data_IF_654199226184
#
_entry.id   IF_654199226184
#
_cell.length_a   1.000
_cell.length_b   1.000
_cell.length_c   1.000
_cell.angle_alpha   90.00
_cell.angle_beta   90.00
_cell.angle_gamma   90.00
#
_symmetry.space_group_name_H-M   'P 1'
#
loop_
_entity.id
_entity.type
_entity.pdbx_description
1 polymer ?
#
# COMPACT_ATOMS: atom_id res chain seq x y z
N UNK A 1 -22.68 -9.28 -25.79
CA UNK A 1 -22.35 -10.83 -25.94
C UNK A 1 -21.63 -10.84 -27.60
N UNK A 2 -20.02 -10.83 -27.70
CA UNK A 2 -19.08 -10.96 -28.40
C UNK A 2 -17.60 -11.25 -28.19
N UNK A 3 -17.28 -12.45 -28.64
CA UNK A 3 -16.16 -13.01 -28.32
C UNK A 3 -15.54 -12.43 -29.54
N UNK A 4 -14.13 -12.09 -29.78
CA UNK A 4 -13.30 -12.20 -30.42
C UNK A 4 -11.99 -12.93 -30.07
N UNK A 5 -12.24 -14.00 -30.43
CA UNK A 5 -10.65 -15.04 -30.44
C UNK A 5 -10.03 -14.28 -32.07
N UNK A 6 -8.76 -14.23 -31.72
CA UNK A 6 -8.00 -13.73 -32.95
C UNK A 6 -7.03 -15.51 -33.18
N UNK A 7 -7.03 -16.32 -34.23
CA UNK A 7 -6.28 -17.89 -34.62
C UNK A 7 -5.42 -16.55 -35.59
N UNK A 8 -4.53 -16.65 -35.49
CA UNK A 8 -2.84 -16.47 -36.58
C UNK A 8 -2.68 -17.16 -37.13
N UNK A 9 -2.75 -17.17 -38.86
CA UNK A 9 -2.63 -18.13 -39.35
C UNK A 9 -0.94 -18.40 -40.00
N UNK A 10 -0.44 -19.68 -39.70
CA UNK A 10 0.99 -20.13 -40.29
C UNK A 10 1.26 -19.74 -41.90
N UNK A 11 2.14 -19.06 -42.40
CA UNK A 11 2.87 -18.82 -43.20
C UNK A 11 4.24 -19.83 -43.68
N UNK A 12 4.26 -20.88 -44.30
CA UNK A 12 5.58 -22.17 -44.41
C UNK A 12 5.94 -21.25 -45.83
N UNK A 13 7.31 -20.44 -45.53
CA UNK A 13 8.21 -20.04 -46.98
C UNK A 13 9.93 -21.10 -46.80
N UNK A 14 10.22 -21.16 -48.30
CA UNK A 14 11.34 -22.30 -47.91
C UNK A 14 12.82 -22.13 -48.01
N UNK A 15 13.80 -22.90 -47.88
CA UNK A 15 14.90 -23.28 -48.57
C UNK A 15 16.23 -22.42 -48.30
N UNK A 16 17.13 -22.65 -47.54
CA UNK A 16 18.29 -22.67 -47.34
C UNK A 16 19.72 -22.03 -48.30
N UNK A 17 19.99 -20.71 -48.15
CA UNK A 17 21.90 -21.05 -48.59
C UNK A 17 22.46 -19.98 -47.55
N UNK A 18 23.47 -20.69 -47.36
CA UNK A 18 24.59 -19.92 -46.54
C UNK A 18 25.87 -19.47 -47.38
N UNK A 19 26.51 -18.36 -47.54
CA UNK A 19 27.92 -18.65 -46.64
C UNK A 19 28.06 -17.35 -46.26
N UNK A 20 29.52 -17.53 -45.09
CA UNK A 20 30.43 -16.83 -44.72
C UNK A 20 30.43 -15.79 -44.39
N UNK A 21 30.90 -15.31 -42.89
CA UNK A 21 31.91 -14.26 -42.86
C UNK A 21 31.84 -12.84 -42.01
N UNK A 22 31.72 -12.22 -40.71
CA UNK A 22 32.85 -11.25 -40.22
C UNK A 22 32.16 -11.52 -39.08
N UNK A 23 33.29 -11.17 -38.50
CA UNK A 23 33.81 -10.81 -36.68
C UNK A 23 33.39 -9.83 -36.20
N UNK A 24 32.51 -9.21 -34.90
CA UNK A 24 32.74 -8.28 -34.06
C UNK A 24 31.40 -7.23 -33.88
N UNK A 25 30.49 -7.46 -32.94
CA UNK A 25 29.95 -7.08 -32.24
C UNK A 25 29.34 -7.26 -31.26
N UNK A 26 29.49 -6.90 -29.37
CA UNK A 26 29.25 -7.84 -28.52
C UNK A 26 27.95 -8.05 -28.52
N UNK A 27 27.64 -9.16 -27.67
CA UNK A 27 26.18 -9.50 -27.40
C UNK A 27 25.63 -8.19 -26.66
N UNK A 28 24.25 -7.11 -27.28
CA UNK A 28 23.60 -6.46 -27.04
C UNK A 28 23.16 -7.27 -25.58
N UNK A 29 23.51 -6.96 -24.47
CA UNK A 29 22.85 -7.09 -23.47
C UNK A 29 21.40 -6.24 -23.09
N UNK A 30 20.49 -6.45 -23.93
CA UNK A 30 18.76 -7.15 -23.33
C UNK A 30 18.89 -6.84 -22.04
N UNK A 31 19.07 -5.27 -21.93
CA UNK A 31 19.17 -4.86 -20.61
C UNK A 31 18.03 -4.76 -20.08
N UNK A 32 17.93 -5.52 -19.36
CA UNK A 32 16.51 -6.03 -18.61
C UNK A 32 16.39 -4.86 -17.83
N UNK A 33 15.31 -4.10 -18.96
CA UNK A 33 14.68 -2.67 -18.32
C UNK A 33 13.52 -3.50 -17.48
N UNK A 34 14.10 -3.59 -15.68
CA UNK A 34 13.30 -3.73 -14.69
C UNK A 34 11.55 -3.42 -15.26
N UNK A 35 10.89 -4.62 -15.80
CA UNK A 35 9.66 -4.57 -15.50
C UNK A 35 9.37 -4.06 -14.33
N UNK A 36 8.84 -2.32 -15.26
CA UNK A 36 8.52 -1.50 -13.68
C UNK A 36 7.75 -2.21 -12.45
N UNK A 37 8.30 -1.47 -11.52
CA UNK A 37 7.67 -1.58 -10.23
C UNK A 37 6.22 -1.39 -10.10
N UNK A 38 5.65 -2.47 -10.52
CA UNK A 38 4.08 -2.38 -10.04
C UNK A 38 3.80 -2.02 -8.58
N UNK A 39 3.25 -0.13 -8.85
CA UNK A 39 3.72 0.12 -7.33
C UNK A 39 2.50 -0.60 -6.32
N UNK A 40 2.83 -1.96 -5.24
CA UNK A 40 2.18 -2.70 -4.54
C UNK A 40 1.75 -1.40 -3.49
N UNK A 41 1.42 -0.61 -4.08
CA UNK A 41 0.61 0.31 -2.81
C UNK A 41 -0.61 -0.43 -2.44
N UNK A 42 -1.37 -0.03 -0.96
CA UNK A 42 -2.34 -0.82 -0.91
C UNK A 42 -3.55 -0.01 -1.35
N UNK A 43 -3.47 1.77 -1.92
CA UNK A 43 -4.46 1.62 -2.56
C UNK A 43 -4.50 1.38 -4.27
N UNK A 44 -3.32 1.07 -4.70
CA UNK A 44 -3.59 0.47 -5.96
C UNK A 44 -3.79 -0.66 -6.51
N UNK A 45 -3.64 -1.62 -5.04
CA UNK A 45 -4.23 -3.04 -4.64
C UNK A 45 -5.72 -3.05 -4.36
N UNK A 46 -6.28 -1.85 -3.64
CA UNK A 46 -7.46 -1.64 -3.56
C UNK A 46 -8.06 -1.14 -4.74
N UNK A 47 -8.00 -0.55 -6.11
CA UNK A 47 -8.12 0.17 -7.03
C UNK A 47 -8.62 -1.10 -8.02
N UNK A 48 -7.28 -2.10 -8.08
CA UNK A 48 -7.13 -3.34 -8.78
C UNK A 48 -8.47 -4.18 -8.69
N UNK A 49 -8.80 -4.44 -7.35
CA UNK A 49 -10.07 -5.06 -6.50
C UNK A 49 -11.11 -4.73 -6.59
N UNK A 50 -11.53 -3.54 -6.98
CA UNK A 50 -12.19 -2.55 -6.85
C UNK A 50 -12.92 -3.04 -8.64
N UNK A 51 -12.04 -2.71 -9.11
CA UNK A 51 -12.36 -2.98 -10.68
C UNK A 51 -12.22 -4.68 -11.07
N UNK A 52 -12.12 -5.31 -10.33
CA UNK A 52 -12.16 -6.84 -10.91
C UNK A 52 -13.25 -7.05 -10.15
N UNK A 53 -14.26 -6.38 -9.31
CA UNK A 53 -15.22 -6.57 -8.68
C UNK A 53 -16.06 -5.54 -9.04
N UNK A 54 -16.06 -5.04 -10.20
CA UNK A 54 -17.24 -4.16 -10.62
C UNK A 54 -18.13 -2.89 -9.83
N UNK A 55 -17.12 -2.65 -8.61
CA UNK A 55 -17.34 -2.13 -7.41
C UNK A 55 -16.98 -0.33 -7.99
N UNK A 56 -18.15 0.56 -7.51
CA UNK A 56 -17.77 1.94 -7.93
C UNK A 56 -18.65 2.90 -6.89
N UNK A 57 -17.69 4.11 -6.43
CA UNK A 57 -17.89 4.89 -5.56
C UNK A 57 -18.98 5.42 -5.40
N UNK A 58 -20.35 5.28 -5.88
CA UNK A 58 -21.43 5.42 -6.01
C UNK A 58 -22.03 4.25 -5.25
N UNK A 59 -21.76 3.37 -5.16
CA UNK A 59 -22.13 1.91 -4.76
C UNK A 59 -21.95 2.42 -3.18
N UNK A 60 -23.20 1.81 -2.16
CA UNK A 60 -22.95 1.34 -0.56
C UNK A 60 -21.99 0.60 -0.50
N UNK A 61 -21.91 -0.64 -1.10
CA UNK A 61 -21.15 -1.71 -1.29
C UNK A 61 -19.57 -1.44 -1.18
N UNK A 62 -19.14 -0.32 -2.10
CA UNK A 62 -17.97 -0.04 -2.37
C UNK A 62 -17.23 0.23 -1.32
N UNK A 63 -17.70 1.28 -0.59
CA UNK A 63 -17.10 1.86 0.64
C UNK A 63 -16.86 1.05 1.96
N UNK A 64 -17.96 -0.55 2.39
CA UNK A 64 -17.60 -1.70 2.82
C UNK A 64 -16.46 -1.97 2.32
N UNK A 65 -16.58 -2.47 1.20
CA UNK A 65 -15.80 -3.50 0.74
C UNK A 65 -14.14 -2.91 0.86
N UNK A 66 -14.41 -1.50 0.79
CA UNK A 66 -13.04 -0.47 1.06
C UNK A 66 -12.25 -1.07 2.12
N UNK A 67 -13.50 -0.80 3.22
CA UNK A 67 -13.09 -0.96 4.73
C UNK A 67 -12.36 -1.97 5.10
N UNK A 68 -13.28 -3.02 4.58
CA UNK A 68 -12.91 -4.57 4.95
C UNK A 68 -11.29 -4.98 4.14
N UNK A 69 -11.30 -4.81 2.70
CA UNK A 69 -10.28 -5.02 1.89
C UNK A 69 -8.82 -4.03 3.31
N UNK A 70 -8.95 -2.67 2.82
CA UNK A 70 -7.65 -2.05 3.63
C UNK A 70 -7.61 -2.60 4.81
N UNK A 71 -8.58 -2.68 5.52
CA UNK A 71 -8.26 -3.36 7.19
C UNK A 71 -7.45 -4.87 7.43
N UNK A 72 -7.67 -5.79 5.90
CA UNK A 72 -7.02 -6.89 6.11
C UNK A 72 -5.63 -7.18 5.56
N UNK A 73 -5.76 -5.93 4.23
CA UNK A 73 -4.22 -5.48 3.98
C UNK A 73 -3.13 -5.66 4.30
N UNK A 74 -3.76 -3.75 4.89
CA UNK A 74 -2.86 -3.28 5.91
C UNK A 74 -2.32 -3.95 7.40
N UNK A 75 -3.08 -4.94 7.78
CA UNK A 75 -3.30 -5.71 8.79
C UNK A 75 -1.88 -6.90 8.41
N UNK A 76 -2.09 -7.70 7.19
CA UNK A 76 -1.13 -9.19 6.92
C UNK A 76 -0.07 -8.19 6.59
N UNK A 77 0.23 -6.93 5.75
CA UNK A 77 1.16 -6.23 5.06
C UNK A 77 2.18 -5.96 6.84
N UNK A 78 1.38 -5.38 7.44
CA UNK A 78 2.23 -4.67 8.98
C UNK A 78 2.95 -6.42 9.69
N UNK A 79 2.39 -7.27 10.20
CA UNK A 79 1.84 -7.92 10.37
C UNK A 79 3.50 -8.76 9.80
N UNK A 80 3.22 -9.00 8.63
CA UNK A 80 4.83 -9.95 7.78
C UNK A 80 5.91 -8.40 8.00
N UNK A 81 5.95 -7.50 7.98
CA UNK A 81 6.82 -6.38 8.15
C UNK A 81 7.29 -6.38 9.80
N UNK A 82 6.48 -5.71 10.46
CA UNK A 82 6.48 -5.59 12.29
C UNK A 82 6.42 -6.53 12.89
N UNK A 83 5.50 -7.55 12.52
CA UNK A 83 4.84 -8.20 13.66
C UNK A 83 3.73 -7.62 14.70
N UNK A 84 3.37 -8.49 15.41
CA UNK A 84 2.56 -8.20 16.29
C UNK A 84 2.46 -8.11 17.77
N UNK A 85 3.73 -8.11 18.39
CA UNK A 85 3.86 -8.22 19.60
C UNK A 85 5.19 -7.04 19.95
N UNK A 86 4.39 -6.19 20.92
CA UNK A 86 4.64 -4.77 21.82
C UNK A 86 5.57 -5.43 22.44
N UNK A 87 6.17 -6.33 23.20
CA UNK A 87 7.82 -6.59 23.83
C UNK A 87 9.08 -6.95 23.08
N UNK A 88 8.44 -6.88 21.43
CA UNK A 88 9.51 -7.41 20.56
C UNK A 88 10.43 -6.17 20.18
N UNK A 89 11.47 -6.18 20.69
CA UNK A 89 12.60 -5.18 20.36
C UNK A 89 12.85 -4.82 18.73
N UNK A 90 13.37 -6.15 18.13
CA UNK A 90 13.66 -5.86 16.96
C UNK A 90 12.14 -5.10 15.93
N UNK A 91 10.90 -5.39 16.23
CA UNK A 91 9.54 -4.86 15.69
C UNK A 91 9.88 -3.60 15.36
N UNK A 92 10.09 -2.80 17.11
CA UNK A 92 10.14 -1.47 17.18
C UNK A 92 10.89 -0.71 16.82
N UNK A 93 12.36 -1.27 16.28
CA UNK A 93 13.72 -0.81 15.70
C UNK A 93 13.47 -1.12 14.32
N UNK A 94 12.53 -2.05 13.96
CA UNK A 94 11.72 -1.87 12.20
C UNK A 94 10.99 -1.04 11.94
N UNK A 95 10.15 -0.73 13.11
CA UNK A 95 9.30 0.49 12.96
C UNK A 95 10.11 2.48 13.15
N UNK A 96 10.72 2.26 13.73
CA UNK A 96 12.11 3.38 13.95
C UNK A 96 12.57 3.42 12.40
N UNK A 97 13.16 2.71 11.95
CA UNK A 97 14.04 2.19 10.94
C UNK A 97 13.00 2.87 9.59
N UNK A 98 11.33 2.16 9.61
CA UNK A 98 11.03 3.04 8.81
C UNK A 98 10.23 4.09 8.39
N UNK A 99 10.58 4.90 9.57
CA UNK A 99 10.13 6.29 10.27
C UNK A 99 11.12 7.14 9.83
N UNK A 100 12.23 6.39 9.72
CA UNK A 100 13.37 6.87 9.85
C UNK A 100 14.15 7.71 10.74
N UNK A 101 14.08 7.11 11.48
CA UNK A 101 15.13 7.34 13.04
C UNK A 101 16.35 7.04 12.85
N UNK A 102 16.89 8.00 12.96
CA UNK A 102 18.42 8.01 12.74
C UNK A 102 19.07 7.06 14.02
N UNK A 103 19.92 5.95 13.51
CA UNK A 103 20.32 4.75 15.03
C UNK A 103 19.31 4.13 15.09
N UNK A 104 17.91 4.08 14.50
CA UNK A 104 17.37 2.88 14.92
C UNK A 104 17.58 1.45 15.50
N UNK A 105 18.48 0.77 14.40
CA UNK A 105 19.33 0.44 15.01
C UNK A 105 20.07 -0.02 16.38
N UNK A 106 20.76 0.74 16.56
CA UNK A 106 21.39 1.30 18.43
C UNK A 106 20.25 1.10 19.50
N UNK A 107 19.54 1.19 19.12
CA UNK A 107 18.15 1.83 20.02
C UNK A 107 17.82 0.66 21.17
N UNK A 108 18.56 0.57 22.78
CA UNK A 108 18.82 -0.43 23.23
C UNK A 108 17.84 -1.26 23.52
N UNK A 109 16.71 -0.65 23.88
CA UNK A 109 14.93 -0.85 24.49
C UNK A 109 13.96 -0.03 23.89
N UNK A 110 12.51 -1.14 23.85
CA UNK A 110 11.34 -1.04 23.51
C UNK A 110 10.96 0.42 23.94
N UNK A 111 11.46 0.71 25.02
CA UNK A 111 10.93 2.77 25.70
C UNK A 111 11.78 3.13 25.14
N UNK A 112 12.89 3.04 24.53
CA UNK A 112 13.45 4.20 23.74
C UNK A 112 12.98 4.61 22.03
N UNK A 113 12.83 3.01 21.73
CA UNK A 113 11.88 3.31 20.25
C UNK A 113 10.82 4.38 20.22
N UNK A 114 9.90 3.92 21.28
CA UNK A 114 8.82 4.64 22.13
C UNK A 114 9.33 5.59 21.58
N UNK A 115 9.49 6.41 22.76
CA UNK A 115 10.46 7.34 22.79
C UNK A 115 10.82 8.14 21.49
N UNK A 116 11.45 7.92 21.12
CA UNK A 116 11.98 7.73 19.81
C UNK A 116 10.93 8.61 18.79
N UNK A 117 9.76 7.76 18.50
CA UNK A 117 8.48 8.10 17.60
C UNK A 117 7.55 8.65 18.33
N UNK A 118 7.56 9.52 19.73
CA UNK A 118 6.86 10.05 20.35
C UNK A 118 5.90 11.03 19.64
N UNK A 119 6.97 12.15 18.90
CA UNK A 119 6.74 13.09 18.09
C UNK A 119 7.01 13.12 16.11
N UNK A 120 6.70 11.42 15.76
CA UNK A 120 6.48 11.01 14.73
C UNK A 120 5.21 10.58 14.47
N UNK A 121 4.24 11.10 13.48
CA UNK A 121 3.28 10.64 13.38
C UNK A 121 3.37 10.25 11.50
N UNK A 122 2.46 9.06 11.63
CA UNK A 122 2.61 8.49 9.99
C UNK A 122 1.23 8.26 9.84
N UNK A 123 0.81 7.99 8.70
CA UNK A 123 -0.18 7.14 8.21
C UNK A 123 0.11 5.58 8.06
N UNK A 124 -0.94 4.90 8.71
CA UNK A 124 -0.49 3.31 8.84
C UNK A 124 -0.66 2.78 7.13
N UNK A 125 -1.17 3.16 6.28
CA UNK A 125 -1.15 2.77 4.97
C UNK A 125 -0.08 3.10 4.25
N UNK A 126 1.11 4.47 4.54
CA UNK A 126 2.04 4.81 3.87
C UNK A 126 3.51 4.12 4.49
N UNK A 127 3.11 3.90 6.15
CA UNK A 127 4.35 2.87 6.72
C UNK A 127 4.13 1.68 6.30
N UNK A 128 2.89 1.08 5.83
CA UNK A 128 3.40 -0.60 5.20
C UNK A 128 3.78 -0.44 4.08
N UNK A 129 3.21 0.45 3.37
CA UNK A 129 3.46 0.65 1.85
C UNK A 129 5.38 0.99 1.34
N UNK A 130 5.68 2.03 2.09
CA UNK A 130 7.06 2.16 2.51
C UNK A 130 8.24 0.86 3.32
N UNK A 131 7.53 0.44 4.29
CA UNK A 131 8.37 -1.14 4.73
C UNK A 131 8.53 -1.72 3.19
N UNK A 132 7.00 -2.45 2.92
CA UNK A 132 6.80 -3.12 1.71
C UNK A 132 8.07 -2.35 0.39
N UNK A 133 8.31 -1.31 0.24
CA UNK A 133 9.03 -0.59 -0.89
C UNK A 133 10.70 -0.71 0.05
N UNK A 134 11.09 -0.92 0.76
CA UNK A 134 12.00 -0.72 1.57
C UNK A 134 13.02 0.66 1.62
N UNK A 135 11.41 1.87 1.71
CA UNK A 135 11.97 3.17 2.01
C UNK A 135 11.54 3.36 3.36
N UNK A 136 11.73 4.83 3.42
CA UNK A 136 11.46 6.42 4.78
C UNK A 136 9.95 6.55 4.31
N UNK A 137 8.99 6.75 5.10
CA UNK A 137 8.03 6.73 5.39
C UNK A 137 7.64 8.11 5.70
N UNK A 138 6.64 8.59 4.82
CA UNK A 138 6.25 10.02 4.91
C UNK A 138 5.50 10.38 6.75
N UNK A 139 6.79 10.89 6.94
CA UNK A 139 6.41 11.70 8.84
C UNK A 139 6.09 12.56 8.78
N UNK A 140 5.28 13.11 9.56
CA UNK A 140 4.50 14.63 10.27
C UNK A 140 4.77 15.02 11.45
N UNK A 141 4.74 16.15 11.52
CA UNK A 141 5.47 16.51 13.14
C UNK A 141 4.16 17.07 13.92
N UNK A 142 3.29 17.21 13.45
CA UNK A 142 1.85 17.64 14.12
C UNK A 142 0.80 16.31 13.61
N UNK A 143 -0.16 16.28 14.55
CA UNK A 143 -1.61 15.18 14.44
C UNK A 143 -2.00 15.88 12.88
N UNK A 144 -2.54 17.10 13.33
CA UNK A 144 -3.75 17.75 12.41
C UNK A 144 -2.96 17.67 11.04
N UNK A 145 -1.75 17.67 10.32
CA UNK A 145 -1.14 17.78 9.37
C UNK A 145 -1.23 16.26 8.53
N UNK A 146 -0.83 15.14 9.63
CA UNK A 146 -1.12 13.63 9.36
C UNK A 146 -3.10 13.57 9.11
N UNK A 147 -3.35 14.67 9.96
CA UNK A 147 -5.16 14.47 9.58
C UNK A 147 -5.55 15.01 8.16
N UNK A 148 -4.90 16.40 8.24
CA UNK A 148 -5.29 16.86 6.94
C UNK A 148 -4.79 16.24 5.40
N UNK A 149 -3.56 15.65 5.84
CA UNK A 149 -3.27 14.70 4.65
C UNK A 149 -4.07 13.43 4.30
N UNK A 150 -4.20 12.60 5.25
CA UNK A 150 -5.26 11.49 5.43
C UNK A 150 -6.33 11.87 4.16
N UNK A 151 -6.67 13.00 4.71
CA UNK A 151 -8.08 13.54 4.34
C UNK A 151 -8.10 13.65 2.71
N UNK A 152 -7.02 14.71 2.38
CA UNK A 152 -6.73 15.24 1.01
C UNK A 152 -6.42 13.40 0.20
N UNK A 153 -5.43 12.35 0.95
CA UNK A 153 -4.97 11.34 0.29
C UNK A 153 -6.16 10.38 -0.14
N UNK A 154 -7.32 10.65 1.10
CA UNK A 154 -8.61 9.14 1.04
C UNK A 154 -8.02 8.43 2.02
N UNK A 155 -6.93 8.16 2.48
CA UNK A 155 -6.18 6.84 3.33
C UNK A 155 -6.56 6.97 4.62
N UNK A 156 -7.54 6.43 4.95
CA UNK A 156 -8.17 6.15 5.93
C UNK A 156 -8.42 4.32 6.55
N UNK A 157 -7.67 4.28 7.90
CA UNK A 157 -7.75 3.01 8.25
C UNK A 157 -8.47 2.64 9.15
N UNK A 158 -8.99 1.53 9.32
CA UNK A 158 -10.30 1.34 10.42
C UNK A 158 -9.97 0.90 11.77
N UNK A 159 -10.68 1.55 12.63
CA UNK A 159 -9.89 1.70 13.56
C UNK A 159 -10.20 0.46 14.84
N UNK A 160 -11.16 -0.02 13.99
CA UNK A 160 -11.53 -1.48 14.56
C UNK A 160 -10.86 -2.44 14.29
N UNK A 161 -9.70 -2.84 12.52
CA UNK A 161 -8.92 -3.37 12.41
C UNK A 161 -7.43 -2.92 13.16
N UNK A 162 -7.65 -1.86 13.29
CA UNK A 162 -6.53 -1.16 14.19
C UNK A 162 -5.79 -1.90 15.94
N UNK A 163 -7.32 -2.12 16.25
CA UNK A 163 -7.24 -3.09 17.58
C UNK A 163 -6.89 -4.54 18.02
N UNK A 164 -6.84 -5.02 16.30
CA UNK A 164 -6.48 -6.89 16.44
C UNK A 164 -5.04 -6.80 16.02
N UNK A 165 -4.35 -5.40 16.17
CA UNK A 165 -2.47 -5.82 16.42
C UNK A 165 -2.16 -4.90 17.67
N UNK A 166 -1.77 -5.55 18.51
CA UNK A 166 -1.60 -4.89 20.01
C UNK A 166 0.03 -3.38 19.90
N UNK A 167 0.99 -4.12 18.84
CA UNK A 167 1.69 -3.24 18.03
C UNK A 167 1.40 -1.85 17.22
N UNK A 168 0.07 -2.66 16.57
CA UNK A 168 -0.63 -1.32 15.44
C UNK A 168 -1.49 -0.46 16.69
N UNK A 169 -1.87 -0.57 17.30
CA UNK A 169 -2.90 -0.06 18.29
C UNK A 169 -2.03 0.97 18.81
N UNK A 170 -0.76 1.17 19.03
CA UNK A 170 0.18 1.99 19.73
C UNK A 170 0.34 3.32 18.58
N UNK A 171 -0.07 3.40 17.32
CA UNK A 171 0.36 4.16 15.76
C UNK A 171 -0.81 5.23 15.77
N UNK A 172 -2.06 4.53 16.26
CA UNK A 172 -3.18 5.59 16.43
C UNK A 172 -3.34 7.37 16.66
N UNK A 173 -3.28 7.31 15.58
CA UNK A 173 -4.14 9.07 15.80
C UNK A 173 -5.75 9.41 15.35
N UNK A 174 -6.06 8.76 16.32
CA UNK A 174 -7.64 8.67 16.47
C UNK A 174 -8.19 10.13 15.59
N UNK A 175 -8.77 10.30 14.61
CA UNK A 175 -9.42 11.37 14.14
C UNK A 175 -10.76 11.47 14.68
N UNK A 176 -11.09 12.39 15.96
CA UNK A 176 -12.19 12.49 16.74
C UNK A 176 -13.43 12.69 15.48
N UNK A 177 -14.40 12.11 15.47
CA UNK A 177 -15.51 11.81 14.93
C UNK A 177 -16.11 13.62 15.57
N UNK A 178 -15.70 14.50 14.86
CA UNK A 178 -16.99 15.72 15.03
C UNK A 178 -18.07 15.33 13.68
N UNK A 179 -18.97 14.95 14.44
CA UNK A 179 -20.11 14.39 13.07
C UNK A 179 -20.10 13.62 12.22
N UNK A 180 -19.95 12.53 12.89
CA UNK A 180 -20.03 11.07 11.59
C UNK A 180 -21.21 10.98 10.95
N UNK A 181 -21.80 11.76 10.82
CA UNK A 181 -23.03 11.89 9.54
C UNK A 181 -22.64 11.90 8.23
N UNK A 182 -21.13 12.79 8.32
CA UNK A 182 -20.78 13.17 7.20
C UNK A 182 -19.76 12.44 6.70
N UNK A 183 -19.00 11.31 7.35
CA UNK A 183 -17.91 10.26 6.56
C UNK A 183 -18.52 9.37 5.68
N UNK A 184 -19.99 8.98 5.37
CA UNK A 184 -20.58 8.95 4.33
C UNK A 184 -20.83 9.91 3.46
N UNK A 185 -20.61 9.69 2.24
CA UNK A 185 -20.98 11.40 1.05
C UNK A 185 -22.80 10.79 1.15
N UNK A 186 -23.17 11.69 1.35
CA UNK A 186 -24.86 11.74 1.79
C UNK A 186 -25.60 10.94 0.78
N UNK A 187 -25.93 9.85 1.02
CA UNK A 187 -26.95 9.58 0.12
C UNK A 187 -27.71 10.82 -0.48
N UNK A 188 -27.47 10.41 -2.46
CA UNK A 188 -28.79 11.30 -2.82
C UNK A 188 -29.70 11.37 -2.41
N UNK A 189 -30.93 12.46 -1.94
CA UNK A 189 -32.06 12.28 -2.09
C UNK A 189 -32.79 11.85 -2.68
N UNK A 190 -33.30 10.46 -2.46
CA UNK A 190 -34.75 9.81 -3.40
C UNK A 190 -35.45 10.54 -3.81
N UNK A 191 -35.41 11.86 -4.55
CA UNK A 191 -36.47 12.59 -5.23
C UNK A 191 -37.89 11.27 -5.19
N UNK A 192 -38.75 11.66 -4.55
CA UNK A 192 -40.33 10.83 -4.45
C UNK A 192 -40.71 11.50 -5.76
N UNK A 193 -40.83 10.60 -6.45
CA UNK A 193 -41.65 10.55 -7.76
C UNK A 193 -43.18 10.08 -7.28
#
# INVERSE_FOLDING_TARGET
MYIIEGHCHTIAGPSLLLPHFCLSSAPCIMSLVPIGSQSQDVLVRWDQYALANGLHRTMDEYWEARRLFIGRVVNADFNEFFGSDKVDLNAWRGLCRTEGIDGADELPTVKACRKALEHVHCNIIDLVDAARQQQICRTFRHPDDLVRYSKDAGKFYPLKSAKENELLEMFLVVMQEGNTANLQPRRPRRQRR
#
